data_IF_684735996219
#
_entry.id   IF_684735996219
#
_cell.length_a   1.000
_cell.length_b   1.000
_cell.length_c   1.000
_cell.angle_alpha   90.00
_cell.angle_beta   90.00
_cell.angle_gamma   90.00
#
_symmetry.space_group_name_H-M   'P 1'
#
loop_
_entity.id
_entity.type
_entity.pdbx_description
1 polymer ?
#
# COMPACT_ATOMS: atom_id res chain seq x y z
N UNK A 1 -17.70 3.36 3.94
CA UNK A 1 -17.34 3.98 3.06
C UNK A 1 -15.89 3.03 2.35
N UNK A 2 -15.99 2.44 1.19
CA UNK A 2 -14.48 1.63 0.89
C UNK A 2 -13.89 2.26 0.13
N UNK A 3 -13.24 2.91 0.03
CA UNK A 3 -12.99 3.77 -0.94
C UNK A 3 -11.24 4.28 -0.61
N UNK A 4 -10.98 4.02 0.58
CA UNK A 4 -9.81 3.93 0.64
C UNK A 4 -8.53 2.81 0.89
N UNK A 5 -9.13 2.01 -0.48
CA UNK A 5 -8.35 0.40 0.28
C UNK A 5 -7.13 0.20 -0.72
N UNK A 6 -5.80 0.00 -0.57
CA UNK A 6 -4.53 -0.10 -1.50
C UNK A 6 -3.94 0.96 -1.37
N UNK A 7 -3.05 1.06 -2.28
CA UNK A 7 -1.70 2.01 -2.75
C UNK A 7 -2.35 2.72 -3.44
N UNK A 8 -2.38 4.75 -2.84
CA UNK A 8 -2.97 5.13 -3.33
C UNK A 8 -2.67 5.95 -4.80
N UNK A 9 -3.48 6.41 -5.52
CA UNK A 9 -3.14 6.18 -7.12
C UNK A 9 -3.42 7.25 -7.69
N UNK A 10 -4.03 8.09 -6.62
CA UNK A 10 -4.28 9.96 -6.68
C UNK A 10 -4.05 10.77 -5.71
N UNK A 11 -3.18 12.29 -5.10
CA UNK A 11 -3.24 12.88 -4.70
C UNK A 11 -4.51 13.46 -4.45
N UNK A 12 -5.08 14.32 -3.00
CA UNK A 12 -6.10 15.10 -2.80
C UNK A 12 -6.27 16.31 -3.70
N UNK A 13 -5.07 16.31 -4.60
CA UNK A 13 -4.87 17.60 -5.69
C UNK A 13 -5.63 17.35 -6.99
N UNK A 14 -6.04 15.79 -6.86
CA UNK A 14 -6.35 15.17 -8.37
C UNK A 14 -4.98 14.77 -9.16
N UNK A 15 -3.86 15.22 -8.67
CA UNK A 15 -2.73 14.52 -9.74
C UNK A 15 -2.60 13.15 -9.33
N UNK A 16 -2.35 12.86 -10.80
CA UNK A 16 -1.34 11.10 -9.99
C UNK A 16 -0.47 11.17 -9.22
N UNK A 17 -0.37 9.50 -8.69
CA UNK A 17 0.67 9.48 -7.62
C UNK A 17 1.68 8.76 -8.55
N UNK A 18 2.71 9.04 -8.93
CA UNK A 18 4.20 8.28 -9.42
C UNK A 18 4.53 7.70 -8.59
N UNK A 19 6.17 6.56 -9.03
CA UNK A 19 6.92 6.15 -8.41
C UNK A 19 8.23 6.87 -9.02
N UNK A 20 9.19 7.61 -7.56
CA UNK A 20 9.82 8.22 -8.08
C UNK A 20 10.88 7.95 -7.00
N UNK A 21 12.77 7.28 -7.47
CA UNK A 21 13.46 6.83 -7.11
C UNK A 21 14.67 8.37 -6.81
N UNK A 22 14.73 7.89 -5.42
CA UNK A 22 15.67 9.60 -5.03
C UNK A 22 16.82 8.93 -5.57
N UNK A 23 17.51 10.39 -6.21
CA UNK A 23 19.02 9.72 -7.05
C UNK A 23 20.28 10.57 -5.78
N UNK A 24 19.63 11.17 -4.89
CA UNK A 24 20.61 11.98 -3.80
C UNK A 24 20.04 11.76 -2.67
N UNK A 25 20.97 11.73 -1.62
CA UNK A 25 20.37 11.39 -0.06
C UNK A 25 20.07 12.66 0.97
N UNK A 26 18.72 12.85 0.91
CA UNK A 26 18.06 13.79 1.77
C UNK A 26 18.74 14.28 2.92
N UNK A 27 18.57 13.06 3.75
CA UNK A 27 19.09 12.21 4.95
C UNK A 27 19.99 11.69 5.56
N UNK A 28 21.33 11.70 5.57
CA UNK A 28 22.27 10.41 6.00
C UNK A 28 21.78 9.87 7.24
N UNK A 29 21.13 9.96 7.71
CA UNK A 29 21.12 9.23 8.73
C UNK A 29 19.27 8.64 8.58
N UNK A 30 18.94 9.01 7.81
CA UNK A 30 17.80 8.29 7.28
C UNK A 30 17.85 7.38 6.37
N UNK A 31 17.32 5.98 6.54
CA UNK A 31 17.44 5.01 5.50
C UNK A 31 16.66 5.13 4.33
N UNK A 32 15.36 5.43 4.67
CA UNK A 32 14.62 5.86 3.63
C UNK A 32 15.02 6.68 2.73
N UNK A 33 16.00 7.63 2.97
CA UNK A 33 16.51 8.61 2.40
C UNK A 33 17.48 8.39 1.54
N UNK A 34 18.37 7.20 1.26
CA UNK A 34 19.60 6.73 0.77
C UNK A 34 19.29 6.99 -0.33
N UNK A 35 20.32 7.00 -1.36
CA UNK A 35 20.47 6.74 -2.78
C UNK A 35 19.50 5.17 -3.55
N UNK A 36 18.85 5.97 -4.14
CA UNK A 36 17.74 4.30 -4.87
C UNK A 36 16.78 4.34 -3.95
N UNK A 37 16.43 5.34 -3.25
CA UNK A 37 14.98 4.95 -2.03
C UNK A 37 13.90 5.53 -2.66
N UNK A 38 12.93 4.55 -2.71
CA UNK A 38 11.53 4.90 -3.76
C UNK A 38 10.33 5.31 -3.32
N UNK A 39 9.83 6.02 -3.60
CA UNK A 39 8.80 6.79 -3.30
C UNK A 39 7.53 7.11 -4.08
N UNK A 40 6.23 6.64 -3.16
CA UNK A 40 4.86 7.15 -3.87
C UNK A 40 4.90 8.48 -3.55
N UNK A 41 4.88 9.36 -4.88
CA UNK A 41 5.13 11.19 -4.89
C UNK A 41 3.77 11.38 -5.59
N UNK A 42 3.53 12.63 -5.46
CA UNK A 42 2.26 13.24 -5.93
C UNK A 42 3.58 14.27 -7.23
N UNK A 43 2.65 14.05 -8.52
CA UNK A 43 3.03 14.54 -9.84
C UNK A 43 3.67 16.14 -9.82
N UNK A 44 2.34 16.75 -9.04
CA UNK A 44 2.92 18.24 -8.57
C UNK A 44 3.26 17.96 -7.55
N UNK A 45 4.55 17.15 -6.98
CA UNK A 45 5.11 17.86 -5.44
C UNK A 45 5.90 18.67 -5.15
N UNK A 46 5.15 19.44 -4.22
CA UNK A 46 6.97 20.52 -3.98
C UNK A 46 6.44 20.26 -2.12
N UNK A 47 7.87 20.50 -1.50
CA UNK A 47 8.33 20.44 -0.51
C UNK A 47 7.37 20.97 0.36
N UNK A 48 7.11 22.28 0.45
CA UNK A 48 6.38 22.92 1.47
C UNK A 48 4.68 22.51 1.13
N UNK A 49 4.36 22.40 0.06
CA UNK A 49 2.73 21.87 0.23
C UNK A 49 2.30 20.81 0.62
N UNK A 50 1.25 20.72 0.68
CA UNK A 50 0.15 19.10 1.43
C UNK A 50 0.36 18.05 0.36
N UNK A 51 1.61 17.80 -0.30
CA UNK A 51 1.33 16.87 -1.26
C UNK A 51 1.79 15.61 -0.77
N UNK A 52 1.41 14.60 -1.93
CA UNK A 52 1.42 12.77 -1.08
C UNK A 52 3.20 12.94 -1.56
N UNK A 53 3.73 12.57 -0.13
CA UNK A 53 4.84 11.74 -0.30
C UNK A 53 5.42 10.22 0.69
N UNK A 54 4.87 9.36 0.09
CA UNK A 54 5.17 8.50 1.32
C UNK A 54 6.38 7.54 0.69
N UNK A 55 7.18 7.08 1.69
CA UNK A 55 8.59 5.60 0.94
C UNK A 55 8.07 4.24 0.64
N UNK A 56 7.96 3.86 -0.45
CA UNK A 56 7.71 2.77 -1.28
C UNK A 56 6.96 1.68 -0.25
N UNK A 57 7.99 1.07 0.77
CA UNK A 57 8.46 0.24 1.59
C UNK A 57 7.63 -0.06 2.29
N UNK A 58 6.87 1.21 3.06
CA UNK A 58 6.14 1.63 4.11
C UNK A 58 4.86 1.13 3.30
N UNK A 59 4.28 1.70 2.54
CA UNK A 59 3.13 1.52 1.84
C UNK A 59 3.21 0.15 1.35
N UNK A 60 3.82 -0.48 0.57
CA UNK A 60 3.63 -1.82 -0.48
C UNK A 60 3.48 -2.69 1.35
N UNK A 61 4.67 -2.38 2.23
CA UNK A 61 3.95 -3.51 3.78
C UNK A 61 3.18 -3.60 4.35
N UNK A 62 2.43 -2.21 4.66
CA UNK A 62 0.63 -1.88 4.83
C UNK A 62 0.23 -3.07 4.32
N UNK A 63 0.15 -2.44 2.38
CA UNK A 63 -1.17 -3.11 1.73
C UNK A 63 -0.91 -5.12 1.92
N UNK A 64 0.54 -5.20 2.19
CA UNK A 64 0.40 -6.62 1.99
C UNK A 64 0.20 -6.96 3.11
N UNK A 65 0.49 -6.70 4.28
CA UNK A 65 -0.29 -7.42 5.43
C UNK A 65 -1.74 -7.29 5.65
N UNK A 66 -2.41 -6.42 5.15
CA UNK A 66 -4.04 -5.98 5.09
C UNK A 66 -4.30 -7.20 3.99
N UNK A 67 -3.86 -7.40 2.89
CA UNK A 67 -4.14 -8.58 1.99
C UNK A 67 -3.69 -9.85 2.24
N UNK A 68 -2.65 -10.13 3.39
CA UNK A 68 -2.40 -11.21 3.83
C UNK A 68 -3.85 -11.65 4.83
N UNK A 69 -3.74 -10.82 5.88
CA UNK A 69 -5.19 -10.64 6.58
C UNK A 69 -6.36 -11.53 6.02
N UNK A 70 -6.72 -10.49 4.56
CA UNK A 70 -7.87 -10.75 4.17
C UNK A 70 -7.71 -12.40 3.44
N UNK A 71 -6.54 -12.44 3.17
CA UNK A 71 -6.47 -13.93 2.33
C UNK A 71 -7.15 -15.02 3.44
N UNK A 72 -6.24 -14.60 4.84
CA UNK A 72 -6.69 -15.74 5.79
C UNK A 72 -8.20 -15.96 6.31
N UNK A 73 -8.72 -14.84 5.87
CA UNK A 73 -10.62 -14.91 6.47
C UNK A 73 -11.08 -15.21 5.38
N UNK A 74 -10.83 -15.29 4.06
CA UNK A 74 -11.25 -16.24 2.87
C UNK A 74 -10.60 -17.98 2.86
N UNK A 75 -9.97 -18.39 3.16
CA UNK A 75 -9.67 -19.39 3.68
C UNK A 75 -10.32 -20.27 4.80
N UNK A 76 -10.62 -19.11 5.67
CA UNK A 76 -11.43 -19.41 7.12
C UNK A 76 -12.70 -20.03 6.64
N UNK A 77 -13.20 -19.01 5.54
CA UNK A 77 -14.62 -19.06 5.15
C UNK A 77 -14.62 -20.05 4.44
N UNK A 78 -13.74 -20.35 3.38
CA UNK A 78 -13.98 -21.18 2.32
C UNK A 78 -13.86 -23.04 3.26
N UNK A 79 -13.27 -23.17 4.20
CA UNK A 79 -12.87 -23.92 5.21
C UNK A 79 -14.13 -24.33 5.44
N UNK A 80 -14.97 -23.29 6.35
CA UNK A 80 -16.36 -23.18 6.96
C UNK A 80 -17.75 -23.38 6.19
N UNK A 81 -17.30 -23.37 5.11
CA UNK A 81 -18.33 -23.65 3.91
C UNK A 81 -17.98 -24.91 3.62
N UNK A 82 -16.92 -25.56 3.43
CA UNK A 82 -16.32 -26.83 2.82
C UNK A 82 -17.07 -28.11 3.56
N UNK A 83 -17.17 -27.54 4.97
CA UNK A 83 -17.35 -28.98 6.08
C UNK A 83 -18.94 -28.73 6.10
N UNK A 84 -19.47 -27.97 5.98
CA UNK A 84 -20.87 -27.51 5.90
C UNK A 84 -21.39 -28.03 4.56
N UNK A 85 -20.37 -28.18 3.18
CA UNK A 85 -21.02 -28.96 2.34
C UNK A 85 -21.13 -30.42 2.83
N UNK A 86 -20.02 -31.02 2.87
CA UNK A 86 -19.99 -32.30 3.31
C UNK A 86 -20.77 -32.94 3.86
N UNK A 87 -21.06 -31.89 5.08
CA UNK A 87 -22.51 -32.63 5.97
C UNK A 87 -23.59 -32.18 5.51
N UNK A 88 -23.74 -32.10 4.52
CA UNK A 88 -24.94 -31.68 4.02
C UNK A 88 -25.42 -33.05 2.75
N UNK A 89 -24.06 -33.48 2.07
CA UNK A 89 -24.28 -34.74 1.73
C UNK A 89 -24.80 -35.73 1.87
N UNK A 90 -26.00 -36.75 1.22
CA UNK A 90 -27.15 -37.72 2.11
C UNK A 90 -25.98 -38.90 1.80
#
# INVERSE_FOLDING_TARGET
MDAHYGIPLSCWCTQPIIEEVSPIPKYPTDCHTFPGSRYFICKDFDEYGLHFRRPWVIIVLEELQRLRKHLNKLADEIEELSKKLMSRRP
#
